data_IF_065161542926
#
_entry.id   IF_065161542926
#
_cell.length_a   1.000
_cell.length_b   1.000
_cell.length_c   1.000
_cell.angle_alpha   90.00
_cell.angle_beta   90.00
_cell.angle_gamma   90.00
#
_symmetry.space_group_name_H-M   'P 1'
#
loop_
_entity.id
_entity.type
_entity.pdbx_description
1 polymer ?
#
# COMPACT_ATOMS: atom_id res chain seq x y z
N UNK A 1 -15.58 21.82 10.83
CA UNK A 1 -14.49 23.30 10.32
C UNK A 1 -13.45 23.03 9.96
N UNK A 2 -12.35 22.34 8.65
CA UNK A 2 -11.56 22.01 8.25
C UNK A 2 -10.53 22.77 7.84
N UNK A 3 -9.58 23.10 8.63
CA UNK A 3 -8.43 24.53 8.69
C UNK A 3 -8.27 24.31 7.48
N UNK A 4 -7.38 24.22 6.19
CA UNK A 4 -7.16 24.02 5.01
C UNK A 4 -6.10 25.36 5.28
N UNK A 5 -4.61 24.96 5.94
CA UNK A 5 -3.48 25.83 6.10
C UNK A 5 -2.27 26.07 4.58
N UNK A 6 -2.80 26.54 3.41
CA UNK A 6 -2.43 27.23 2.20
C UNK A 6 -0.90 27.21 2.68
N UNK A 7 0.25 26.70 2.34
CA UNK A 7 1.51 27.15 2.44
C UNK A 7 1.66 28.66 1.76
N UNK A 8 2.68 29.55 1.95
CA UNK A 8 2.72 30.67 1.23
C UNK A 8 4.18 30.38 1.44
N UNK A 9 4.91 31.13 0.44
CA UNK A 9 6.41 30.34 -0.43
C UNK A 9 7.50 30.17 0.28
N UNK A 10 7.11 30.05 1.87
CA UNK A 10 8.41 29.94 2.62
C UNK A 10 8.18 28.21 3.10
N UNK A 11 6.59 27.56 2.27
CA UNK A 11 6.58 26.66 3.56
C UNK A 11 6.99 24.93 2.50
N UNK A 12 7.31 25.53 1.60
CA UNK A 12 7.82 23.64 0.78
C UNK A 12 8.98 23.23 1.72
N UNK A 13 9.93 23.87 2.81
CA UNK A 13 10.29 23.01 3.44
C UNK A 13 9.83 22.61 4.66
N UNK A 14 9.84 21.36 5.07
CA UNK A 14 9.31 20.80 6.52
C UNK A 14 10.30 19.97 7.07
N UNK A 15 10.26 20.24 8.39
CA UNK A 15 11.00 19.17 9.57
C UNK A 15 9.97 18.85 10.43
N UNK A 16 10.45 17.95 11.23
CA UNK A 16 9.58 17.54 12.49
C UNK A 16 9.42 18.37 13.66
N UNK A 17 7.96 18.48 13.39
CA UNK A 17 7.28 18.60 14.66
C UNK A 17 7.39 17.77 15.83
N UNK A 18 8.14 18.51 16.95
CA UNK A 18 8.16 18.03 18.27
C UNK A 18 7.29 18.90 19.21
N UNK A 19 7.93 19.89 20.12
CA UNK A 19 7.45 20.45 21.03
C UNK A 19 6.79 22.26 20.00
N UNK A 20 7.46 22.16 19.83
CA UNK A 20 7.51 23.58 19.15
C UNK A 20 7.43 23.25 17.25
N UNK A 21 7.12 24.18 16.40
CA UNK A 21 6.74 24.10 14.67
C UNK A 21 8.21 24.16 14.02
N UNK A 22 8.34 23.02 12.95
CA UNK A 22 9.80 23.04 12.58
C UNK A 22 10.55 23.07 13.78
N UNK A 23 10.69 22.58 15.01
CA UNK A 23 12.20 22.13 15.72
C UNK A 23 12.44 21.08 15.44
N UNK A 24 12.61 20.20 14.25
CA UNK A 24 13.02 18.83 13.96
C UNK A 24 13.65 18.12 15.22
N UNK A 25 12.75 18.24 16.38
CA UNK A 25 13.16 17.08 17.52
C UNK A 25 11.91 15.89 17.03
N UNK A 26 12.55 14.83 16.96
CA UNK A 26 12.60 13.31 16.42
C UNK A 26 12.57 12.83 18.14
N UNK A 27 11.48 11.36 18.40
CA UNK A 27 11.71 10.26 19.00
C UNK A 27 11.72 9.35 18.23
N UNK A 28 12.66 8.48 18.62
CA UNK A 28 12.95 6.95 18.04
C UNK A 28 13.44 5.88 19.05
N UNK A 29 13.05 4.44 18.61
CA UNK A 29 13.41 3.34 19.53
C UNK A 29 14.02 2.60 18.52
N UNK A 30 15.23 1.91 19.05
CA UNK A 30 15.57 0.54 18.79
C UNK A 30 16.32 -0.30 19.98
N UNK A 31 16.80 -1.73 19.70
CA UNK A 31 17.52 -2.70 20.29
C UNK A 31 18.95 -2.76 19.70
N UNK A 32 19.72 -2.70 20.58
CA UNK A 32 20.78 -2.96 20.03
C UNK A 32 21.52 -4.56 20.83
N UNK A 33 22.94 -5.09 20.17
CA UNK A 33 22.93 -6.48 20.80
C UNK A 33 24.45 -6.30 22.02
N UNK A 34 23.76 -5.85 22.33
CA UNK A 34 24.54 -5.27 23.67
C UNK A 34 24.30 -5.23 24.95
N UNK A 35 24.57 -5.66 26.18
CA UNK A 35 24.70 -5.44 27.53
C UNK A 35 24.37 -4.72 27.97
N UNK A 36 23.31 -4.43 29.01
CA UNK A 36 22.74 -2.87 29.16
C UNK A 36 24.10 -2.69 30.46
N UNK A 37 24.45 -1.62 30.10
CA UNK A 37 25.69 -0.76 30.57
C UNK A 37 25.79 0.79 29.97
N UNK A 38 27.10 1.34 30.59
CA UNK A 38 27.10 2.58 30.10
C UNK A 38 27.68 2.72 28.68
N UNK A 39 28.61 1.60 28.05
CA UNK A 39 29.32 1.71 26.82
C UNK A 39 28.16 1.14 26.16
N UNK A 40 26.58 0.67 26.16
CA UNK A 40 25.64 0.33 25.40
C UNK A 40 24.80 1.82 25.05
N UNK A 41 24.63 2.32 26.45
CA UNK A 41 23.83 3.79 25.84
C UNK A 41 24.95 4.55 25.11
N UNK A 42 25.98 4.81 25.38
CA UNK A 42 26.86 5.60 24.62
C UNK A 42 26.83 5.10 22.81
N UNK A 43 26.50 4.24 22.63
CA UNK A 43 26.80 3.31 21.58
C UNK A 43 25.47 3.54 21.04
N UNK A 44 24.41 3.61 21.45
CA UNK A 44 22.88 3.94 21.41
C UNK A 44 22.85 5.33 20.65
N UNK A 45 23.49 6.61 21.48
CA UNK A 45 23.93 7.53 21.24
C UNK A 45 24.58 8.01 19.97
N UNK A 46 25.68 7.40 19.94
CA UNK A 46 26.13 7.08 18.50
C UNK A 46 25.89 6.83 17.12
N UNK A 47 24.60 5.45 17.34
CA UNK A 47 23.73 5.58 16.16
C UNK A 47 22.74 6.79 16.12
N UNK A 48 22.53 6.93 17.10
CA UNK A 48 21.46 8.35 16.49
C UNK A 48 21.87 9.56 15.78
N UNK A 49 23.33 9.53 16.38
CA UNK A 49 24.15 10.91 15.52
C UNK A 49 24.82 10.12 14.15
N UNK A 50 25.01 8.58 14.00
CA UNK A 50 25.46 8.30 12.51
C UNK A 50 23.82 8.71 11.14
N UNK A 51 23.20 8.68 12.00
CA UNK A 51 21.27 8.62 11.14
C UNK A 51 21.47 10.41 10.94
N UNK A 52 22.12 11.13 11.21
CA UNK A 52 22.04 12.73 10.88
C UNK A 52 21.56 13.50 12.08
N UNK A 53 21.16 12.90 13.23
CA UNK A 53 20.83 13.42 14.54
C UNK A 53 21.27 14.41 14.89
N UNK A 54 21.43 15.62 15.62
CA UNK A 54 22.21 16.21 16.82
C UNK A 54 21.50 16.03 17.99
N UNK A 55 22.23 16.99 18.86
CA UNK A 55 21.16 16.91 20.37
C UNK A 55 20.80 15.36 21.12
N UNK A 56 21.58 14.29 20.23
CA UNK A 56 20.65 13.35 20.89
C UNK A 56 21.13 12.97 22.18
N UNK A 57 19.78 12.70 22.86
CA UNK A 57 19.75 12.10 24.29
C UNK A 57 19.22 10.78 24.90
N UNK A 58 19.46 9.91 25.21
CA UNK A 58 19.05 8.53 26.04
C UNK A 58 18.12 8.79 27.13
N UNK A 59 16.57 9.03 26.87
CA UNK A 59 15.72 9.41 27.97
C UNK A 59 15.16 7.74 28.52
N UNK A 60 15.40 7.07 27.96
CA UNK A 60 14.77 5.29 28.45
C UNK A 60 16.46 4.10 28.15
N UNK A 61 16.52 3.71 28.76
CA UNK A 61 17.07 2.61 28.19
C UNK A 61 16.15 1.06 29.30
N UNK A 62 16.63 -0.16 28.96
CA UNK A 62 15.71 -1.12 29.38
C UNK A 62 16.79 -2.11 28.94
N UNK A 63 17.28 -3.18 29.45
CA UNK A 63 17.92 -4.28 30.05
C UNK A 63 16.57 -5.57 29.18
N UNK A 64 17.21 -6.29 28.28
CA UNK A 64 15.95 -7.37 27.56
C UNK A 64 16.42 -8.75 27.68
N UNK A 65 17.71 -8.93 28.19
CA UNK A 65 18.19 -9.97 28.89
C UNK A 65 19.13 -10.83 27.54
N UNK A 66 19.55 -11.58 27.65
CA UNK A 66 20.42 -12.58 26.86
C UNK A 66 21.49 -11.65 26.01
N UNK A 67 22.06 -10.41 26.43
CA UNK A 67 22.92 -9.16 25.90
C UNK A 67 22.23 -8.20 24.67
N UNK A 68 21.23 -8.19 25.00
CA UNK A 68 20.41 -7.42 24.45
C UNK A 68 20.00 -5.88 24.97
N UNK A 69 19.46 -4.88 24.70
CA UNK A 69 19.10 -3.69 25.40
C UNK A 69 18.37 -2.90 24.54
N UNK A 70 17.33 -2.11 25.06
CA UNK A 70 16.18 -1.85 24.40
C UNK A 70 16.96 0.06 25.11
N UNK A 71 16.38 1.35 23.28
CA UNK A 71 16.82 2.25 23.92
C UNK A 71 15.93 3.35 23.20
N UNK A 72 14.87 4.60 24.26
CA UNK A 72 14.32 5.46 23.72
C UNK A 72 15.46 6.49 23.94
N UNK A 73 15.68 7.41 22.20
CA UNK A 73 16.25 8.69 22.47
C UNK A 73 15.47 9.59 21.43
N UNK A 74 16.27 10.77 22.16
CA UNK A 74 15.50 12.16 21.26
C UNK A 74 16.36 12.56 20.58
N UNK A 75 16.32 13.31 19.60
CA UNK A 75 17.05 14.02 18.62
C UNK A 75 16.75 15.10 17.80
N UNK A 76 17.79 15.52 17.03
CA UNK A 76 17.16 16.88 15.99
C UNK A 76 17.80 16.66 15.25
N UNK A 77 16.78 16.99 13.69
CA UNK A 77 16.85 16.95 12.51
C UNK A 77 17.37 18.00 11.92
N UNK A 78 18.92 18.61 11.42
CA UNK A 78 19.39 19.54 10.89
C UNK A 78 18.66 19.94 9.61
N UNK A 79 18.52 19.14 8.88
CA UNK A 79 18.13 19.48 7.14
C UNK A 79 16.58 19.63 7.15
N UNK A 80 15.85 20.35 6.27
CA UNK A 80 14.52 20.27 5.95
C UNK A 80 14.58 19.21 4.73
N UNK A 81 13.62 18.66 4.71
CA UNK A 81 12.83 18.39 3.29
C UNK A 81 12.07 19.25 2.68
N UNK A 82 12.65 19.26 1.57
CA UNK A 82 11.35 20.38 0.50
C UNK A 82 10.98 19.71 -0.19
N UNK A 83 9.32 19.78 0.26
CA UNK A 83 8.14 19.02 -0.54
C UNK A 83 7.88 19.20 -2.00
N UNK A 84 8.31 20.27 -2.20
CA UNK A 84 8.05 20.29 -3.84
C UNK A 84 8.51 19.68 -4.61
N UNK A 85 9.61 18.99 -4.45
CA UNK A 85 10.22 18.38 -4.96
C UNK A 85 10.37 16.80 -4.43
N UNK A 86 9.28 16.33 -4.13
CA UNK A 86 8.43 14.90 -4.16
C UNK A 86 7.63 14.73 -4.83
N UNK A 87 7.83 14.16 -5.97
CA UNK A 87 7.21 13.31 -6.73
C UNK A 87 6.28 12.10 -6.03
N UNK A 88 4.93 11.89 -5.94
CA UNK A 88 4.15 10.73 -5.28
C UNK A 88 3.39 10.24 -6.95
N UNK A 89 4.65 8.79 -7.21
CA UNK A 89 3.76 8.31 -8.39
C UNK A 89 2.18 7.48 -7.79
N UNK A 90 1.15 7.82 -8.70
CA UNK A 90 -0.37 7.61 -8.03
C UNK A 90 -1.01 6.87 -9.74
N UNK A 91 -1.27 5.77 -9.64
CA UNK A 91 -2.66 5.70 -10.87
C UNK A 91 -3.36 6.93 -11.20
N UNK A 92 -3.15 6.67 -12.42
CA UNK A 92 -4.07 8.34 -12.90
C UNK A 92 -5.34 8.27 -13.59
N UNK A 93 -6.82 8.28 -12.65
CA UNK A 93 -7.63 7.77 -12.89
C UNK A 93 -8.65 8.85 -12.27
N UNK A 94 -9.81 9.22 -12.41
CA UNK A 94 -10.57 10.03 -12.07
C UNK A 94 -11.91 9.14 -11.44
N UNK A 95 -11.65 9.70 -10.08
CA UNK A 95 -12.49 8.59 -8.46
C UNK A 95 -13.87 8.32 -9.12
N UNK A 96 -14.74 7.84 -9.41
CA UNK A 96 -16.29 8.05 -9.84
C UNK A 96 -16.78 7.22 -8.33
N UNK A 97 -18.03 7.65 -8.14
CA UNK A 97 -19.13 6.89 -7.33
C UNK A 97 -19.61 6.07 -7.97
N UNK A 98 -20.16 4.75 -7.12
CA UNK A 98 -20.79 3.20 -7.16
C UNK A 98 -22.04 3.42 -8.93
N UNK A 99 -23.18 4.42 -8.66
CA UNK A 99 -23.71 4.50 -9.47
C UNK A 99 -23.26 5.02 -11.06
N UNK A 100 -22.27 5.80 -10.61
CA UNK A 100 -21.38 6.37 -12.18
C UNK A 100 -20.81 4.89 -12.51
N UNK A 101 -19.87 4.30 -11.75
CA UNK A 101 -19.33 3.18 -12.69
C UNK A 101 -20.32 1.90 -12.93
N UNK A 102 -21.36 1.74 -12.41
CA UNK A 102 -22.54 0.90 -12.55
C UNK A 102 -22.83 1.81 -14.34
N UNK A 103 -23.31 2.89 -13.99
CA UNK A 103 -23.67 3.32 -15.64
C UNK A 103 -22.38 3.27 -16.47
N UNK A 104 -21.16 3.57 -16.27
CA UNK A 104 -20.04 3.41 -17.57
C UNK A 104 -20.08 2.23 -17.65
N UNK A 105 -20.35 1.40 -17.27
CA UNK A 105 -19.95 -0.35 -17.42
C UNK A 105 -21.30 -0.18 -18.34
N UNK A 106 -22.43 0.02 -18.17
CA UNK A 106 -23.45 -0.41 -19.41
C UNK A 106 -23.60 0.49 -20.55
N UNK A 107 -22.91 2.12 -20.47
CA UNK A 107 -22.65 2.70 -21.66
C UNK A 107 -21.27 2.14 -22.73
N UNK A 108 -19.98 1.53 -21.86
CA UNK A 108 -19.24 1.11 -22.67
C UNK A 108 -18.96 -0.34 -22.91
N UNK A 109 -19.17 -1.11 -22.11
CA UNK A 109 -19.02 -2.79 -22.32
C UNK A 109 -20.58 -3.17 -22.67
N UNK A 110 -21.73 -3.08 -22.21
CA UNK A 110 -22.80 -3.86 -22.65
C UNK A 110 -22.80 -5.05 -21.40
N UNK A 111 -22.70 -5.32 -20.48
CA UNK A 111 -22.24 -6.69 -19.61
C UNK A 111 -21.91 -6.31 -18.48
N UNK A 112 -22.11 -7.15 -17.31
CA UNK A 112 -20.98 -7.19 -15.95
C UNK A 112 -19.99 -7.43 -16.19
N UNK A 113 -19.23 -7.08 -15.49
CA UNK A 113 -17.52 -7.15 -15.83
C UNK A 113 -17.86 -7.85 -14.53
N UNK A 114 -16.61 -9.14 -14.38
CA UNK A 114 -16.16 -9.86 -13.53
C UNK A 114 -14.95 -9.69 -12.60
N UNK A 115 -15.35 -9.30 -11.16
CA UNK A 115 -13.56 -8.92 -10.49
C UNK A 115 -13.47 -9.96 -9.63
N UNK A 116 -11.96 -10.63 -9.62
CA UNK A 116 -11.70 -12.09 -8.66
C UNK A 116 -10.76 -11.65 -8.17
N UNK A 117 -10.92 -11.45 -6.51
CA UNK A 117 -9.99 -11.32 -5.63
C UNK A 117 -9.37 -11.79 -4.45
N UNK A 118 -8.15 -11.57 -4.07
CA UNK A 118 -7.70 -12.80 -3.01
C UNK A 118 -6.26 -12.15 -2.53
N UNK A 119 -6.40 -12.95 -1.17
CA UNK A 119 -4.82 -12.72 -0.76
C UNK A 119 -4.38 -13.60 -0.85
N UNK A 120 -3.16 -13.66 -1.68
CA UNK A 120 -2.13 -14.52 -2.52
C UNK A 120 -1.14 -15.44 -1.22
N UNK A 121 -0.83 -16.89 -1.93
CA UNK A 121 -0.16 -17.41 -0.97
C UNK A 121 -0.43 -17.64 0.35
N UNK A 122 0.70 -17.63 1.31
CA UNK A 122 0.87 -17.43 2.88
C UNK A 122 -0.30 -16.63 3.34
N UNK A 123 -0.36 -15.33 2.61
CA UNK A 123 -1.11 -14.25 3.35
C UNK A 123 -2.60 -14.56 3.49
N UNK A 124 -2.71 -14.53 5.48
CA UNK A 124 -3.82 -15.06 5.98
C UNK A 124 -4.64 -13.47 6.27
N UNK A 125 -4.34 -12.43 5.58
CA UNK A 125 -5.24 -11.28 6.25
C UNK A 125 -6.09 -10.13 5.08
N UNK A 126 -7.23 -11.00 5.68
CA UNK A 126 -8.10 -10.90 4.76
C UNK A 126 -8.39 -9.40 4.63
N UNK A 127 -8.72 -8.83 5.95
CA UNK A 127 -9.29 -7.33 6.04
C UNK A 127 -9.07 -6.12 4.77
N UNK A 128 -8.16 -6.05 4.30
CA UNK A 128 -7.62 -5.84 2.83
C UNK A 128 -8.54 -5.75 1.81
N UNK A 129 -8.84 -7.14 1.44
CA UNK A 129 -9.44 -7.57 0.33
C UNK A 129 -10.89 -7.63 0.65
N UNK A 130 -10.97 -7.90 1.74
CA UNK A 130 -12.73 -7.68 2.75
C UNK A 130 -13.44 -6.55 2.47
N UNK A 131 -12.38 -5.13 2.31
CA UNK A 131 -12.87 -4.25 2.94
C UNK A 131 -13.56 -3.40 0.80
N UNK A 132 -12.53 -3.70 0.14
CA UNK A 132 -12.74 -3.74 -1.08
C UNK A 132 -13.82 -4.60 -2.22
N UNK A 133 -13.82 -5.54 -1.75
CA UNK A 133 -14.72 -6.68 -2.30
C UNK A 133 -15.81 -6.93 -1.59
N UNK A 134 -16.09 -7.03 -0.43
CA UNK A 134 -17.16 -7.45 -0.04
C UNK A 134 -18.59 -6.21 0.24
N UNK A 135 -19.44 -6.68 0.41
CA UNK A 135 -20.42 -5.31 -0.16
C UNK A 135 -20.93 -4.71 1.01
N UNK A 136 -20.45 -5.31 2.40
CA UNK A 136 -20.12 -4.32 3.67
C UNK A 136 -19.00 -3.37 3.40
N UNK A 137 -17.91 -3.28 2.84
CA UNK A 137 -16.88 -2.47 2.33
C UNK A 137 -16.28 -2.18 3.95
N UNK A 138 -15.83 -0.93 3.84
CA UNK A 138 -14.85 -0.28 5.15
C UNK A 138 -15.05 1.26 5.06
N UNK A 139 -15.67 1.90 6.09
CA UNK A 139 -15.56 3.35 6.79
C UNK A 139 -16.85 3.82 6.04
N UNK A 140 -17.81 3.57 5.78
CA UNK A 140 -18.92 4.01 5.10
C UNK A 140 -18.83 3.56 3.43
N UNK A 141 -17.65 3.30 2.82
CA UNK A 141 -17.74 3.12 1.63
C UNK A 141 -18.16 1.30 1.63
N UNK A 142 -19.09 1.39 0.27
CA UNK A 142 -19.42 0.04 -0.01
C UNK A 142 -18.32 -0.55 -0.63
N UNK A 143 -18.25 -1.78 -0.51
CA UNK A 143 -17.61 -3.09 -1.72
C UNK A 143 -18.07 -3.75 -2.94
N UNK A 144 -17.28 -3.65 -3.49
CA UNK A 144 -17.77 -4.44 -5.40
C UNK A 144 -18.95 -5.38 -5.36
N UNK A 145 -18.96 -6.10 -4.43
CA UNK A 145 -20.64 -7.15 -4.22
C UNK A 145 -21.61 -6.30 -4.40
N UNK A 146 -21.35 -5.16 -3.64
CA UNK A 146 -22.39 -3.77 -4.02
C UNK A 146 -23.01 -3.58 -5.41
N UNK A 147 -22.17 -3.27 -5.92
CA UNK A 147 -22.46 -2.59 -7.62
C UNK A 147 -23.14 -3.92 -8.33
N UNK A 148 -23.76 -2.82 -9.39
CA UNK A 148 -25.38 -3.78 -10.17
C UNK A 148 -24.38 -4.31 -11.31
N UNK A 149 -23.41 -3.83 -11.69
CA UNK A 149 -22.37 -4.34 -13.25
C UNK A 149 -21.76 -4.72 -12.73
N UNK A 150 -21.23 -5.24 -11.78
CA UNK A 150 -19.84 -5.97 -11.29
C UNK A 150 -20.39 -7.49 -10.44
N UNK A 151 -19.96 -8.41 -11.00
CA UNK A 151 -19.63 -9.55 -10.61
C UNK A 151 -18.93 -9.74 -9.51
N UNK A 152 -18.36 -9.05 -8.54
CA UNK A 152 -17.36 -9.84 -7.52
C UNK A 152 -17.32 -11.25 -6.97
N UNK A 153 -15.81 -11.89 -7.08
CA UNK A 153 -16.06 -12.86 -6.41
C UNK A 153 -14.81 -12.79 -5.50
N UNK A 154 -14.92 -13.14 -4.43
CA UNK A 154 -14.04 -12.90 -3.23
C UNK A 154 -13.30 -14.70 -2.71
N UNK A 155 -12.06 -14.66 -3.28
CA UNK A 155 -11.44 -16.18 -2.70
C UNK A 155 -11.39 -16.08 -1.57
N UNK A 156 -10.85 -15.20 -0.62
CA UNK A 156 -10.46 -15.22 0.54
C UNK A 156 -8.90 -14.98 0.49
N UNK A 157 -8.35 -15.50 1.50
CA UNK A 157 -7.00 -15.46 2.03
C UNK A 157 -6.59 -17.40 1.96
N UNK A 158 -5.00 -17.00 1.45
CA UNK A 158 -4.26 -17.76 1.67
C UNK A 158 -4.39 -19.07 0.27
N UNK A 159 -4.98 -18.11 -0.74
CA UNK A 159 -4.98 -18.89 -2.29
C UNK A 159 -3.57 -18.90 -3.55
N UNK A 160 -3.47 -20.15 -3.55
CA UNK A 160 -2.04 -20.22 -4.45
C UNK A 160 -2.22 -19.70 -5.91
N UNK A 161 -1.47 -19.28 -6.21
CA UNK A 161 -1.22 -18.16 -7.72
C UNK A 161 -1.93 -19.26 -8.61
N UNK A 162 -1.69 -20.58 -8.46
CA UNK A 162 -2.11 -21.75 -9.45
C UNK A 162 -3.68 -21.57 -9.80
N UNK A 163 -4.39 -21.66 -8.24
CA UNK A 163 -5.82 -21.60 -7.44
C UNK A 163 -6.22 -20.43 -8.31
N UNK A 164 -5.79 -19.21 -7.89
CA UNK A 164 -6.30 -17.77 -8.49
C UNK A 164 -6.54 -17.55 -9.98
N UNK A 165 -5.42 -18.16 -10.68
CA UNK A 165 -5.35 -18.04 -12.32
C UNK A 165 -6.29 -18.82 -12.89
N UNK A 166 -6.24 -20.09 -12.19
CA UNK A 166 -7.43 -21.27 -12.51
C UNK A 166 -8.92 -20.35 -12.30
N UNK A 167 -9.17 -19.80 -11.56
CA UNK A 167 -10.09 -19.35 -11.18
C UNK A 167 -10.43 -17.94 -12.57
N UNK A 168 -9.51 -17.17 -12.10
CA UNK A 168 -9.26 -16.13 -13.05
C UNK A 168 -9.77 -16.65 -14.54
N UNK A 169 -9.13 -17.73 -15.05
CA UNK A 169 -9.76 -18.37 -16.71
C UNK A 169 -11.29 -19.00 -16.58
N UNK A 170 -11.40 -19.63 -15.65
CA UNK A 170 -12.90 -20.10 -15.17
C UNK A 170 -13.97 -19.31 -15.16
N UNK A 171 -13.59 -18.30 -14.85
CA UNK A 171 -14.96 -16.89 -14.62
C UNK A 171 -14.63 -15.78 -15.83
N UNK A 172 -13.81 -16.18 -17.10
CA UNK A 172 -13.24 -15.21 -17.74
C UNK A 172 -13.19 -13.84 -16.93
N UNK A 173 -12.39 -13.68 -15.76
CA UNK A 173 -12.16 -12.34 -15.47
C UNK A 173 -11.89 -11.60 -16.13
N UNK A 174 -12.24 -10.10 -16.11
CA UNK A 174 -11.74 -8.52 -16.34
C UNK A 174 -10.58 -8.68 -15.99
N UNK A 175 -10.76 -8.28 -14.15
CA UNK A 175 -10.20 -7.88 -13.37
C UNK A 175 -9.47 -8.82 -12.42
N UNK A 176 -8.62 -8.80 -11.83
CA UNK A 176 -7.50 -9.54 -10.65
C UNK A 176 -7.37 -8.88 -9.93
N UNK A 177 -7.68 -8.47 -8.28
CA UNK A 177 -7.75 -7.87 -7.19
C UNK A 177 -6.48 -8.62 -6.38
N UNK A 178 -5.49 -8.50 -6.43
CA UNK A 178 -4.53 -8.74 -5.31
C UNK A 178 -4.04 -8.09 -3.73
N UNK A 179 -4.77 -8.34 -3.05
CA UNK A 179 -4.45 -8.12 -1.56
C UNK A 179 -2.69 -8.81 -1.15
N UNK A 180 -2.35 -8.21 -0.39
CA UNK A 180 -0.89 -8.58 -0.33
C UNK A 180 0.11 -7.84 0.69
N UNK A 181 -0.28 -7.94 2.22
CA UNK A 181 0.28 -7.67 3.02
C UNK A 181 1.67 -8.12 3.99
N UNK A 182 1.85 -9.22 3.65
CA UNK A 182 3.14 -10.00 4.60
C UNK A 182 4.19 -10.02 3.60
N UNK A 183 5.09 -9.32 3.96
CA UNK A 183 6.07 -8.54 3.09
C UNK A 183 7.61 -8.87 3.87
N UNK A 184 7.38 -10.06 5.00
CA UNK A 184 9.30 -10.51 5.62
C UNK A 184 9.66 -11.25 4.76
N UNK A 185 11.37 -11.07 4.92
CA UNK A 185 11.89 -11.12 3.91
C UNK A 185 11.97 -11.07 2.08
N UNK A 186 10.98 -9.97 1.73
CA UNK A 186 10.66 -9.60 0.29
C UNK A 186 9.59 -10.59 0.27
N UNK A 187 8.85 -11.91 0.71
CA UNK A 187 8.66 -12.99 0.33
C UNK A 187 7.16 -12.29 -0.53
N UNK A 188 6.62 -10.95 -0.45
CA UNK A 188 5.70 -10.22 -1.36
C UNK A 188 6.46 -10.00 -2.93
N UNK A 189 7.35 -9.67 -2.96
CA UNK A 189 8.41 -9.88 -4.50
C UNK A 189 7.80 -10.82 -5.34
N UNK A 190 8.52 -12.20 -4.79
CA UNK A 190 8.26 -12.89 -5.22
C UNK A 190 7.21 -13.74 -5.60
N UNK A 191 5.81 -13.57 -4.86
CA UNK A 191 4.97 -13.85 -4.85
C UNK A 191 3.88 -13.44 -5.70
N UNK A 192 4.35 -12.18 -5.80
CA UNK A 192 3.40 -11.29 -7.14
C UNK A 192 4.57 -11.18 -8.29
N UNK A 193 5.43 -11.59 -8.38
CA UNK A 193 6.03 -11.55 -9.55
C UNK A 193 6.09 -13.04 -10.23
N UNK A 194 5.27 -14.00 -9.61
CA UNK A 194 4.87 -15.34 -9.86
C UNK A 194 4.11 -15.34 -10.44
N UNK A 195 2.65 -14.77 -9.18
CA UNK A 195 1.34 -14.38 -10.49
C UNK A 195 1.69 -13.87 -11.52
N UNK A 196 1.91 -12.68 -11.90
CA UNK A 196 2.45 -12.18 -13.50
C UNK A 196 2.98 -13.19 -14.53
N UNK A 197 4.22 -13.42 -14.06
CA UNK A 197 4.72 -14.80 -14.47
C UNK A 197 3.51 -15.84 -14.80
N UNK A 198 2.90 -16.17 -14.03
CA UNK A 198 2.06 -17.42 -14.66
C UNK A 198 0.91 -16.67 -15.74
N UNK A 199 0.17 -15.68 -15.45
CA UNK A 199 -0.91 -14.87 -16.28
C UNK A 199 0.12 -14.52 -17.72
N UNK A 200 1.46 -14.60 -17.66
CA UNK A 200 1.79 -14.50 -19.00
C UNK A 200 2.01 -15.49 -20.14
N UNK A 201 1.98 -16.54 -18.55
CA UNK A 201 2.49 -18.15 -19.80
C UNK A 201 1.27 -18.87 -19.79
N UNK A 202 0.26 -18.08 -18.96
CA UNK A 202 -1.12 -18.87 -20.29
C UNK A 202 -1.88 -17.86 -21.25
N UNK A 203 -0.89 -16.58 -21.39
CA UNK A 203 -1.71 -15.75 -22.18
C UNK A 203 -2.64 -14.71 -22.42
N UNK A 204 -2.71 -14.72 -20.81
CA UNK A 204 -4.41 -13.82 -20.28
C UNK A 204 -3.18 -12.57 -20.00
N UNK A 205 -2.03 -12.01 -19.40
CA UNK A 205 -1.80 -11.08 -18.56
C UNK A 205 -2.18 -9.75 -19.07
N UNK A 206 -2.36 -9.21 -20.39
CA UNK A 206 -3.08 -8.25 -21.19
C UNK A 206 -4.18 -8.19 -21.61
N UNK A 207 -5.18 -9.59 -21.13
CA UNK A 207 -6.37 -9.09 -21.76
C UNK A 207 -6.82 -8.89 -19.94
N UNK A 208 -6.64 -9.09 -19.27
CA UNK A 208 -7.19 -8.77 -17.66
C UNK A 208 -6.50 -7.39 -17.08
N UNK A 209 -7.05 -6.39 -16.16
CA UNK A 209 -6.36 -5.58 -15.43
C UNK A 209 -5.84 -6.45 -14.23
N UNK A 210 -4.92 -5.90 -13.89
CA UNK A 210 -4.36 -6.97 -12.53
C UNK A 210 -3.93 -5.38 -11.75
N UNK A 211 -4.39 -5.60 -10.46
CA UNK A 211 -3.84 -4.60 -9.18
C UNK A 211 -3.69 -4.96 -8.04
N UNK A 212 -2.73 -4.35 -7.43
CA UNK A 212 -2.29 -4.81 -5.95
C UNK A 212 -2.29 -3.79 -5.05
N UNK A 213 -3.10 -4.71 -3.51
CA UNK A 213 -3.03 -3.69 -2.74
C UNK A 213 -2.38 -3.75 -1.35
N UNK A 214 -1.94 -2.98 -0.24
CA UNK A 214 -1.37 -3.10 0.36
C UNK A 214 -0.91 -1.94 1.27
N UNK A 215 -0.65 -2.24 2.45
CA UNK A 215 0.03 -1.31 3.48
C UNK A 215 1.82 -0.63 3.04
N UNK A 216 2.24 -1.36 2.17
CA UNK A 216 3.69 -1.07 1.60
C UNK A 216 3.84 -1.14 0.02
N UNK A 217 2.68 -1.51 -0.98
CA UNK A 217 2.45 -1.33 -2.09
C UNK A 217 2.52 -0.37 -2.69
N UNK A 218 3.50 0.40 -3.26
CA UNK A 218 3.21 1.74 -4.11
C UNK A 218 2.87 1.64 -5.28
N UNK A 219 2.22 2.21 -6.28
CA UNK A 219 2.29 2.03 -7.79
C UNK A 219 3.18 2.07 -8.39
N UNK A 220 4.38 2.91 -8.02
CA UNK A 220 5.66 2.38 -8.77
C UNK A 220 5.78 1.05 -8.77
N UNK A 221 6.37 0.16 -7.61
CA UNK A 221 6.59 -0.60 -6.95
C UNK A 221 5.45 -1.87 -7.79
N UNK A 222 4.42 -1.35 -7.58
CA UNK A 222 3.20 -2.17 -8.45
C UNK A 222 3.66 -2.48 -10.43
N UNK A 223 4.06 -1.36 -10.40
CA UNK A 223 4.21 -1.32 -11.78
C UNK A 223 5.46 -1.94 -12.47
N UNK A 224 6.38 -1.44 -11.55
CA UNK A 224 7.77 -2.50 -11.89
C UNK A 224 7.67 -4.09 -11.74
N UNK A 225 6.55 -4.53 -10.92
CA UNK A 225 6.11 -5.94 -10.90
C UNK A 225 5.50 -6.42 -12.11
N UNK A 226 5.15 -5.48 -13.03
CA UNK A 226 4.25 -5.74 -13.91
C UNK A 226 2.30 -5.80 -13.58
N UNK A 227 2.47 -5.14 -12.52
CA UNK A 227 0.88 -4.96 -12.47
C UNK A 227 0.35 -3.19 -13.04
N UNK A 228 -1.27 -3.40 -13.13
CA UNK A 228 -1.41 -1.91 -14.00
C UNK A 228 -1.74 -0.50 -12.96
N UNK A 229 -1.74 -1.42 -11.66
CA UNK A 229 -1.86 -0.23 -10.49
C UNK A 229 -1.46 -1.10 -9.49
N UNK A 230 -1.13 -0.24 -7.86
CA UNK A 230 -0.56 -0.57 -6.91
C UNK A 230 -1.60 0.39 -6.02
N UNK A 231 -2.31 0.10 -4.84
CA UNK A 231 -3.25 0.85 -4.46
C UNK A 231 -2.57 0.85 -3.03
N UNK A 232 -2.48 2.01 -2.14
CA UNK A 232 -1.68 2.26 -0.73
C UNK A 232 -3.27 2.25 0.29
N UNK A 233 -2.82 2.38 1.59
CA UNK A 233 -3.85 2.76 2.51
C UNK A 233 -4.61 4.08 2.29
N UNK A 234 -5.74 4.21 2.83
CA UNK A 234 -7.15 4.92 2.09
C UNK A 234 -7.66 5.16 0.66
N UNK A 235 -7.33 4.08 0.30
CA UNK A 235 -8.26 3.14 -1.16
C UNK A 235 -9.04 2.63 -0.52
N UNK A 236 -10.77 2.78 -1.56
CA UNK A 236 -11.93 2.38 -1.20
C UNK A 236 -11.95 1.60 -2.50
N UNK A 237 -13.21 0.53 -2.37
CA UNK A 237 -13.71 -0.15 -3.44
C UNK A 237 -14.21 0.77 -5.13
N UNK A 238 -14.39 2.03 -4.43
CA UNK A 238 -15.03 2.99 -5.82
C UNK A 238 -13.73 3.55 -6.26
N UNK A 239 -12.69 3.57 -5.96
CA UNK A 239 -11.01 4.20 -6.57
C UNK A 239 -10.70 2.93 -7.33
N UNK A 240 -10.88 1.59 -6.85
CA UNK A 240 -10.32 0.54 -7.31
C UNK A 240 -11.09 0.29 -8.82
N UNK A 241 -12.77 -0.11 -8.71
CA UNK A 241 -13.36 0.32 -9.72
C UNK A 241 -13.16 1.09 -10.67
N UNK A 242 -12.80 2.23 -10.47
CA UNK A 242 -12.58 3.41 -11.37
C UNK A 242 -11.87 3.22 -11.91
N UNK A 243 -10.59 2.94 -11.42
CA UNK A 243 -9.22 2.48 -12.40
C UNK A 243 -9.88 1.45 -13.27
N UNK A 244 -10.11 0.17 -12.92
CA UNK A 244 -10.05 -1.08 -13.73
C UNK A 244 -11.51 -0.43 -14.37
N UNK A 245 -12.30 -0.55 -14.78
CA UNK A 245 -13.14 0.48 -16.12
C UNK A 245 -12.69 0.71 -16.56
N UNK A 246 -12.09 2.66 -15.89
CA UNK A 246 -11.31 3.21 -17.13
C UNK A 246 -10.00 2.91 -17.85
N UNK A 247 -9.03 1.82 -17.21
CA UNK A 247 -7.90 1.52 -18.22
C UNK A 247 -8.56 0.65 -18.63
N UNK A 248 -9.44 -0.88 -18.70
CA UNK A 248 -10.33 -1.49 -19.57
C UNK A 248 -10.64 -0.81 -20.98
N UNK A 249 -11.24 0.62 -20.56
CA UNK A 249 -12.13 1.42 -21.97
C UNK A 249 -10.89 1.91 -22.45
N UNK A 250 -9.45 2.22 -21.46
CA UNK A 250 -8.48 2.23 -22.66
C UNK A 250 -7.54 1.75 -23.26
N UNK A 251 -7.65 0.46 -22.62
CA UNK A 251 -6.71 -0.75 -23.85
C UNK A 251 -7.63 -0.68 -24.95
N UNK A 252 -9.41 -0.48 -25.08
CA UNK A 252 -10.06 -0.94 -26.05
C UNK A 252 -10.15 -0.23 -27.30
N UNK A 253 -9.31 1.20 -26.91
CA UNK A 253 -9.03 2.27 -27.87
C UNK A 253 -7.11 1.91 -28.21
N UNK A 254 -6.69 1.27 -28.22
CA UNK A 254 -4.98 1.25 -28.64
C UNK A 254 -5.14 -0.20 -29.23
#
# INVERSE_FOLDING_TARGET
MTMQLMPTDAACLVRPYGDTLDDGLVQFSFTLPLPHDELACEAARAVGEAMGLHEVSVTCSRDLGQGFSFFVLYGKMKTSVDVSRLTVSKAEFETMKKEAVDRFIQEHFGRKLVFVGACIETDAHTVGIDAIMNMKGYNGHKGLESYHEIQAVNLGAQVGSDEFVAKALELNADALLVSQIVTQKNVHLANLTRLVDMLEAEGVRDKLVLVVGGPRISHELAKELGYDAGFGPNTYAEDVASFVVQEMKRRERS
#
